data_IF_687996256350
#
_entry.id   IF_687996256350
#
_cell.length_a   1.000
_cell.length_b   1.000
_cell.length_c   1.000
_cell.angle_alpha   90.00
_cell.angle_beta   90.00
_cell.angle_gamma   90.00
#
_symmetry.space_group_name_H-M   'P 1'
#
loop_
_entity.id
_entity.type
_entity.pdbx_description
1 polymer ?
#
# COMPACT_ATOMS: atom_id res chain seq x y z
N UNK A 1 42.19 53.02 -31.61
CA UNK A 1 43.43 51.84 -31.26
C UNK A 1 43.17 51.40 -29.81
N UNK A 2 41.92 50.39 -29.57
CA UNK A 2 41.70 49.08 -29.79
C UNK A 2 42.74 48.26 -28.49
N UNK A 3 41.76 47.67 -27.83
CA UNK A 3 42.08 46.77 -26.78
C UNK A 3 41.46 46.26 -26.16
N UNK A 4 40.60 45.15 -26.98
CA UNK A 4 39.97 44.14 -26.67
C UNK A 4 40.60 43.20 -25.89
N UNK A 5 40.24 43.23 -24.49
CA UNK A 5 40.53 41.97 -23.58
C UNK A 5 38.74 40.97 -23.31
N UNK A 6 39.40 39.95 -24.15
CA UNK A 6 38.42 38.68 -23.80
C UNK A 6 38.98 38.43 -22.40
N UNK A 7 37.88 38.13 -21.52
CA UNK A 7 38.31 37.27 -20.47
C UNK A 7 37.61 35.79 -20.11
N UNK A 8 38.12 34.79 -20.32
CA UNK A 8 37.32 33.74 -20.01
C UNK A 8 36.45 33.00 -19.43
N UNK A 9 35.47 32.33 -19.42
CA UNK A 9 34.63 31.60 -19.56
C UNK A 9 34.82 30.90 -18.22
N UNK A 10 33.86 31.55 -17.18
CA UNK A 10 34.19 30.27 -15.69
C UNK A 10 32.59 29.78 -15.68
N UNK A 11 31.94 29.21 -16.57
CA UNK A 11 31.00 28.47 -16.43
C UNK A 11 30.96 27.22 -15.01
N UNK A 12 31.00 28.06 -13.78
CA UNK A 12 31.19 26.70 -12.66
C UNK A 12 29.62 26.02 -12.87
N UNK A 13 29.87 24.88 -13.93
CA UNK A 13 28.62 24.05 -13.16
C UNK A 13 29.13 23.02 -11.94
N UNK A 14 28.75 23.83 -11.22
CA UNK A 14 28.27 23.06 -9.60
C UNK A 14 27.17 22.17 -9.86
N UNK A 15 28.23 20.70 -10.39
CA UNK A 15 27.53 19.66 -10.01
C UNK A 15 27.35 19.49 -8.66
N UNK A 16 26.38 19.25 -8.26
CA UNK A 16 25.82 19.41 -6.76
C UNK A 16 25.74 17.81 -6.61
N UNK A 17 26.82 17.49 -6.06
CA UNK A 17 27.07 15.60 -5.91
C UNK A 17 25.77 15.88 -4.47
N UNK A 18 24.24 15.29 -4.87
CA UNK A 18 23.30 15.10 -4.54
C UNK A 18 23.84 13.74 -3.56
N UNK A 19 24.73 14.14 -2.06
CA UNK A 19 25.09 12.63 -1.42
C UNK A 19 23.92 12.36 -0.81
N UNK A 20 23.57 10.97 -1.15
CA UNK A 20 22.23 10.07 -0.96
C UNK A 20 22.70 9.89 0.56
N UNK A 21 22.05 10.48 1.83
CA UNK A 21 21.69 10.59 3.40
C UNK A 21 21.07 8.83 3.16
N UNK A 22 22.41 8.19 3.04
CA UNK A 22 21.67 6.54 3.90
C UNK A 22 20.14 6.54 4.53
N UNK A 23 19.28 5.70 4.37
CA UNK A 23 18.03 5.78 5.09
C UNK A 23 17.95 4.43 6.33
N UNK A 24 17.17 5.23 6.97
CA UNK A 24 16.75 4.60 7.98
C UNK A 24 15.43 3.75 8.36
N UNK A 25 15.61 2.42 8.42
CA UNK A 25 14.19 2.03 8.85
C UNK A 25 14.15 1.94 10.30
N UNK A 26 13.33 2.76 10.56
CA UNK A 26 12.84 3.22 11.58
C UNK A 26 11.84 2.14 12.42
N UNK A 27 10.66 1.67 12.00
CA UNK A 27 10.06 1.05 12.20
C UNK A 27 9.84 -0.27 11.51
N UNK A 28 9.06 -1.43 11.71
CA UNK A 28 9.10 -2.72 10.86
C UNK A 28 7.29 -3.02 11.57
N UNK A 29 6.15 -2.32 10.95
CA UNK A 29 5.03 -3.06 10.74
C UNK A 29 4.36 -4.42 10.36
N UNK A 30 3.95 -5.58 10.93
CA UNK A 30 3.44 -6.46 9.76
C UNK A 30 1.82 -6.72 10.03
N UNK A 31 1.23 -7.09 9.75
CA UNK A 31 -0.49 -6.89 9.77
C UNK A 31 -1.07 -8.27 8.60
N UNK A 32 -1.37 -8.93 9.32
CA UNK A 32 -2.52 -9.99 8.17
C UNK A 32 -3.76 -9.96 8.26
N UNK A 33 -4.43 -9.99 7.18
CA UNK A 33 -6.06 -10.30 7.03
C UNK A 33 -6.81 -10.87 6.07
N UNK A 34 -7.26 -11.92 5.93
CA UNK A 34 -7.52 -12.67 5.35
C UNK A 34 -6.65 -13.36 4.60
N UNK A 35 -6.41 -13.41 2.74
CA UNK A 35 -5.78 -14.27 2.50
C UNK A 35 -4.15 -12.43 2.29
N UNK A 36 -4.44 -11.85 2.84
CA UNK A 36 -3.10 -10.95 2.50
C UNK A 36 -2.46 -10.75 3.81
N UNK A 37 -1.09 -10.33 4.02
CA UNK A 37 -0.19 -10.04 4.87
C UNK A 37 0.75 -9.02 3.88
N UNK A 38 0.22 -7.74 5.15
CA UNK A 38 1.16 -6.37 4.87
C UNK A 38 2.45 -5.97 5.68
N UNK A 39 3.73 -5.87 4.99
CA UNK A 39 4.80 -5.20 5.67
C UNK A 39 5.03 -4.10 5.09
N UNK A 40 4.95 -3.08 6.52
CA UNK A 40 5.61 -1.61 6.27
C UNK A 40 7.01 -1.39 6.71
N UNK A 41 7.64 -0.96 5.85
CA UNK A 41 9.19 -0.36 6.62
C UNK A 41 8.44 1.19 6.60
N UNK A 42 8.84 1.71 7.81
CA UNK A 42 8.83 3.45 7.89
C UNK A 42 10.28 3.73 7.94
N UNK A 43 10.40 4.34 7.15
CA UNK A 43 11.73 4.70 7.01
C UNK A 43 12.20 6.17 6.90
N UNK A 44 13.27 6.53 7.18
CA UNK A 44 13.75 8.04 7.33
C UNK A 44 13.96 9.06 5.74
N UNK A 45 14.10 8.15 5.05
CA UNK A 45 14.23 8.54 3.57
C UNK A 45 13.74 7.76 2.46
N UNK A 46 13.93 8.26 1.22
CA UNK A 46 13.46 7.29 0.24
C UNK A 46 14.46 6.58 0.08
N UNK A 47 14.27 5.34 -0.92
CA UNK A 47 15.57 4.08 -0.79
C UNK A 47 15.42 3.32 -1.67
N UNK A 48 15.98 3.26 -2.99
CA UNK A 48 16.47 2.56 -3.99
C UNK A 48 16.64 0.80 -3.26
N UNK A 49 15.70 0.00 -3.37
CA UNK A 49 15.70 -1.49 -2.54
C UNK A 49 15.39 -2.58 -4.32
N UNK A 50 15.51 -4.08 -3.84
CA UNK A 50 15.23 -5.00 -4.77
C UNK A 50 14.37 -6.10 -3.49
N UNK A 51 13.26 -6.72 -4.35
CA UNK A 51 12.65 -7.40 -3.54
C UNK A 51 12.45 -8.96 -4.58
N UNK A 52 12.46 -9.90 -4.05
CA UNK A 52 13.24 -11.04 -4.81
C UNK A 52 12.37 -12.32 -3.56
N UNK A 53 12.08 -13.43 -4.38
CA UNK A 53 11.44 -14.28 -3.31
C UNK A 53 12.89 -15.73 -3.94
N UNK A 54 13.07 -16.43 -2.33
CA UNK A 54 13.81 -18.01 -2.96
C UNK A 54 13.27 -18.59 -2.15
N UNK A 55 13.64 -20.50 -2.68
CA UNK A 55 12.98 -21.24 -2.42
C UNK A 55 13.40 -21.67 -1.85
N UNK A 56 12.84 -23.38 -0.60
CA UNK A 56 14.00 -24.01 -0.14
C UNK A 56 14.62 -23.83 1.17
N UNK A 57 14.32 -22.84 1.81
CA UNK A 57 12.83 -22.58 2.33
C UNK A 57 12.06 -21.30 2.11
N UNK A 58 10.99 -21.34 1.65
CA UNK A 58 10.35 -19.91 1.20
C UNK A 58 10.82 -18.62 1.50
N UNK A 59 11.26 -17.33 1.33
CA UNK A 59 11.61 -16.30 1.91
C UNK A 59 11.27 -15.39 0.80
N UNK A 60 10.91 -14.20 1.35
CA UNK A 60 10.99 -12.57 0.89
C UNK A 60 12.10 -12.13 1.00
N UNK A 61 13.19 -11.60 0.33
CA UNK A 61 14.59 -10.57 0.95
C UNK A 61 14.22 -9.57 0.15
N UNK A 62 14.49 -8.50 0.63
CA UNK A 62 14.29 -7.23 0.51
C UNK A 62 15.54 -6.44 0.95
N UNK A 63 16.35 -6.06 -0.39
CA UNK A 63 17.78 -4.79 0.37
C UNK A 63 17.77 -4.23 0.09
N UNK A 64 17.92 -3.25 0.83
CA UNK A 64 17.88 -1.88 0.86
C UNK A 64 19.04 -1.32 0.76
N UNK A 65 19.70 -0.09 -0.61
CA UNK A 65 20.60 0.55 -0.73
C UNK A 65 20.94 1.27 0.04
N UNK A 66 21.94 1.41 0.99
CA UNK A 66 22.50 2.34 1.97
C UNK A 66 21.81 2.57 3.04
N UNK A 67 21.00 1.41 3.26
CA UNK A 67 20.25 1.07 4.28
C UNK A 67 21.04 0.65 6.03
N UNK A 68 19.76 0.97 6.64
CA UNK A 68 20.18 0.59 8.64
C UNK A 68 19.07 0.75 8.95
N UNK A 69 18.94 -0.38 10.20
CA UNK A 69 18.48 -0.47 10.92
C UNK A 69 18.75 0.63 12.19
N UNK A 70 17.36 1.25 12.56
CA UNK A 70 17.42 1.92 13.47
C UNK A 70 17.50 0.80 15.54
N UNK A 71 17.94 1.34 16.02
CA UNK A 71 18.20 0.84 17.21
C UNK A 71 17.28 0.33 18.29
N UNK A 72 16.25 1.02 17.87
CA UNK A 72 14.69 0.41 18.34
C UNK A 72 14.42 -0.75 17.90
N UNK A 73 14.84 -1.34 16.45
CA UNK A 73 15.00 -2.79 16.05
C UNK A 73 15.99 -3.37 16.39
N UNK A 74 16.67 -3.16 17.31
CA UNK A 74 17.49 -4.40 18.25
C UNK A 74 16.92 -5.89 18.16
N UNK A 75 15.63 -5.60 18.24
CA UNK A 75 14.41 -6.85 18.64
C UNK A 75 13.41 -6.70 17.34
N UNK A 76 13.19 -7.55 16.47
CA UNK A 76 12.33 -7.32 15.54
C UNK A 76 11.01 -7.69 15.58
N UNK A 77 10.03 -7.39 14.90
CA UNK A 77 8.44 -7.68 15.62
C UNK A 77 8.43 -9.48 14.97
N UNK A 78 7.94 -9.66 15.64
CA UNK A 78 7.05 -11.04 15.02
C UNK A 78 6.42 -11.00 13.67
N UNK A 79 6.75 -12.31 13.33
CA UNK A 79 5.85 -12.79 12.12
C UNK A 79 4.12 -12.62 12.28
N UNK A 80 3.13 -12.54 11.23
CA UNK A 80 2.16 -12.74 11.30
C UNK A 80 1.66 -13.49 9.96
N UNK A 81 0.28 -13.98 9.26
CA UNK A 81 -0.09 -14.67 9.01
C UNK A 81 0.71 -15.13 7.97
N UNK A 82 1.05 -14.56 6.53
CA UNK A 82 2.34 -15.49 5.93
C UNK A 82 3.72 -15.60 6.05
N UNK A 83 4.03 -14.82 7.07
CA UNK A 83 5.37 -14.15 7.52
C UNK A 83 5.17 -15.23 8.81
N UNK A 84 6.36 -15.66 9.01
CA UNK A 84 6.98 -16.57 9.77
C UNK A 84 7.61 -15.90 11.40
N UNK A 85 8.82 -15.25 10.39
CA UNK A 85 10.04 -14.62 10.72
C UNK A 85 10.38 -13.78 10.01
N UNK A 86 10.58 -12.73 11.02
CA UNK A 86 11.59 -11.76 9.95
C UNK A 86 13.27 -11.34 10.97
N UNK A 87 14.15 -11.05 9.90
CA UNK A 87 16.00 -11.44 9.99
C UNK A 87 16.12 -10.55 9.21
N UNK A 88 17.18 -9.70 9.39
CA UNK A 88 18.14 -8.60 8.93
C UNK A 88 19.73 -9.20 9.46
N UNK A 89 20.48 -8.73 8.27
CA UNK A 89 21.29 -8.63 8.18
C UNK A 89 21.94 -7.50 7.23
N UNK A 90 23.84 -7.23 7.14
CA UNK A 90 23.94 -6.09 6.37
C UNK A 90 24.95 -7.51 5.76
N UNK A 91 24.67 -6.87 3.96
CA UNK A 91 25.59 -7.87 2.85
C UNK A 91 27.30 -6.83 3.43
N UNK A 92 27.84 -8.11 2.57
CA UNK A 92 28.70 -7.30 2.10
C UNK A 92 29.58 -6.33 1.21
N UNK A 93 28.64 -5.84 0.23
CA UNK A 93 28.18 -4.73 -0.11
C UNK A 93 27.89 -3.45 0.51
N UNK A 94 27.43 -3.75 2.02
CA UNK A 94 27.26 -2.75 2.92
C UNK A 94 25.50 -2.40 2.93
N UNK A 95 24.87 -3.53 1.87
CA UNK A 95 23.42 -2.91 1.67
C UNK A 95 22.81 -3.43 3.13
N UNK A 96 21.49 -3.20 3.47
CA UNK A 96 20.69 -4.04 4.28
C UNK A 96 19.65 -4.55 3.98
N UNK A 97 20.04 -6.06 4.28
CA UNK A 97 19.07 -6.96 3.62
C UNK A 97 18.04 -7.39 4.82
N UNK A 98 16.58 -7.70 4.40
CA UNK A 98 15.70 -8.08 5.93
C UNK A 98 15.16 -9.29 4.35
N UNK A 99 14.83 -10.10 5.18
CA UNK A 99 14.28 -11.40 4.94
C UNK A 99 13.10 -12.14 6.12
N UNK A 100 12.36 -11.45 5.53
CA UNK A 100 10.74 -12.91 5.58
C UNK A 100 10.74 -13.99 5.40
N UNK A 101 11.02 -15.29 7.10
CA UNK A 101 10.57 -16.41 6.06
C UNK A 101 9.19 -16.64 6.20
N UNK A 102 8.64 -17.37 5.05
CA UNK A 102 7.39 -17.71 5.01
C UNK A 102 7.08 -18.93 5.39
N UNK A 103 5.85 -18.86 5.81
CA UNK A 103 5.28 -20.22 6.32
C UNK A 103 4.63 -21.18 4.78
N UNK A 104 4.59 -20.29 3.44
CA UNK A 104 4.26 -20.83 2.60
C UNK A 104 4.71 -19.41 1.55
N UNK A 105 4.05 -20.15 -0.31
CA UNK A 105 4.68 -19.87 -1.43
C UNK A 105 3.41 -18.73 -1.19
N UNK A 106 4.28 -17.10 -2.01
CA UNK A 106 3.23 -16.06 -1.96
C UNK A 106 4.09 -14.76 -3.17
N UNK A 107 3.06 -14.39 -3.88
CA UNK A 107 2.99 -13.07 -4.74
C UNK A 107 3.11 -11.78 -3.84
N UNK A 108 4.48 -11.33 -4.39
CA UNK A 108 4.22 -10.06 -3.79
C UNK A 108 4.27 -9.69 -4.47
N UNK A 109 3.80 -7.42 -4.07
CA UNK A 109 3.51 -6.56 -4.44
C UNK A 109 4.29 -5.42 -4.07
N UNK A 110 5.35 -4.80 -4.05
CA UNK A 110 5.63 -3.62 -3.71
C UNK A 110 5.34 -2.16 -4.08
N UNK A 111 5.06 -0.83 -3.15
CA UNK A 111 5.56 0.21 -3.69
C UNK A 111 5.50 1.00 -2.48
N UNK A 112 6.31 2.32 -2.55
CA UNK A 112 6.70 3.68 -1.92
C UNK A 112 5.48 4.08 -1.36
N UNK A 113 5.56 5.28 -0.68
CA UNK A 113 4.85 5.76 0.05
C UNK A 113 5.20 7.46 0.50
N UNK A 114 5.21 8.60 -0.11
CA UNK A 114 5.81 9.73 0.31
C UNK A 114 4.96 10.05 1.45
N UNK A 115 5.48 10.81 2.33
CA UNK A 115 5.67 11.15 3.04
C UNK A 115 4.60 12.17 3.73
N UNK A 116 3.52 12.36 4.92
CA UNK A 116 2.83 13.30 5.53
C UNK A 116 2.95 13.65 6.59
N UNK A 117 2.12 14.42 7.35
CA UNK A 117 2.06 15.14 8.47
C UNK A 117 2.47 14.49 9.42
N UNK A 118 2.05 13.24 9.50
CA UNK A 118 2.12 11.85 10.49
C UNK A 118 2.91 10.91 10.37
N UNK A 119 3.19 10.40 9.45
CA UNK A 119 4.04 9.43 8.86
C UNK A 119 5.50 10.47 8.06
N UNK A 120 6.69 9.17 8.04
CA UNK A 120 7.75 9.42 7.19
C UNK A 120 7.37 8.64 5.87
N UNK A 121 8.77 8.27 5.22
CA UNK A 121 8.52 7.65 3.45
C UNK A 121 8.15 5.93 4.44
N UNK A 122 7.60 5.58 3.12
CA UNK A 122 7.55 4.11 3.55
C UNK A 122 7.23 3.33 2.41
N UNK A 123 8.06 2.04 2.59
CA UNK A 123 7.97 1.04 2.05
C UNK A 123 6.78 -0.09 2.05
N UNK A 124 6.10 -0.20 1.36
CA UNK A 124 4.68 -1.33 1.65
C UNK A 124 5.18 -2.55 0.28
N UNK A 125 4.64 -3.51 1.03
CA UNK A 125 5.08 -5.11 0.71
C UNK A 125 3.77 -5.71 0.73
N UNK A 126 3.08 -6.18 0.13
CA UNK A 126 1.39 -6.99 -0.12
C UNK A 126 2.18 -8.59 -0.44
N UNK A 127 1.59 -9.31 0.60
CA UNK A 127 1.99 -10.60 0.26
C UNK A 127 0.65 -11.41 0.01
N UNK A 128 0.31 -12.27 -1.51
CA UNK A 128 -1.25 -12.66 -1.61
C UNK A 128 -0.28 -14.26 -1.39
N UNK A 129 -1.28 -15.10 -0.21
CA UNK A 129 -0.59 -16.80 -0.59
C UNK A 129 -1.12 -17.04 -2.34
N UNK A 130 -0.27 -17.73 -2.90
CA UNK A 130 0.36 -18.25 -3.74
C UNK A 130 -0.11 -19.44 -3.84
N UNK A 131 -1.91 -19.60 -3.52
CA UNK A 131 -2.49 -20.90 -3.85
C UNK A 131 -3.42 -20.75 -4.87
N UNK A 132 -3.92 -21.67 -5.14
CA UNK A 132 -5.06 -21.85 -6.44
C UNK A 132 -5.66 -20.81 -6.40
N UNK A 133 -6.36 -20.14 -7.60
CA UNK A 133 -7.37 -19.64 -8.02
C UNK A 133 -8.12 -19.90 -7.69
N UNK A 134 -8.91 -19.67 -6.40
CA UNK A 134 -10.19 -19.85 -5.94
C UNK A 134 -11.04 -19.13 -6.67
N UNK A 135 -11.47 -19.99 -7.91
CA UNK A 135 -12.01 -20.02 -8.87
C UNK A 135 -13.50 -19.10 -8.23
N UNK A 136 -13.41 -17.75 -8.44
CA UNK A 136 -14.43 -16.73 -8.07
C UNK A 136 -15.80 -17.59 -8.81
N UNK A 137 -16.52 -18.52 -7.99
CA UNK A 137 -17.72 -19.04 -9.07
C UNK A 137 -18.06 -17.62 -9.66
N UNK A 138 -18.15 -17.83 -11.22
CA UNK A 138 -18.69 -16.43 -11.83
C UNK A 138 -19.92 -16.80 -11.70
N UNK A 139 -20.54 -15.33 -10.61
CA UNK A 139 -21.57 -14.69 -11.19
C UNK A 139 -22.71 -15.86 -11.84
N UNK A 140 -22.24 -15.82 -13.02
CA UNK A 140 -23.05 -16.56 -14.27
C UNK A 140 -22.96 -18.35 -13.87
N UNK A 141 -22.53 -18.83 -13.50
CA UNK A 141 -22.07 -20.08 -13.17
C UNK A 141 -23.23 -20.61 -11.52
N UNK A 142 -23.69 -19.50 -11.58
CA UNK A 142 -24.69 -19.80 -9.84
C UNK A 142 -25.91 -19.00 -9.97
N UNK A 143 -26.21 -19.24 -11.18
CA UNK A 143 -27.90 -18.89 -11.07
C UNK A 143 -28.92 -19.99 -11.01
N UNK A 144 -28.97 -20.06 -9.89
CA UNK A 144 -29.76 -21.19 -9.27
C UNK A 144 -31.70 -20.45 -8.91
N UNK A 145 -32.56 -20.85 -10.21
CA UNK A 145 -33.88 -19.98 -10.17
C UNK A 145 -34.06 -20.16 -8.86
N UNK A 146 -34.90 -19.04 -8.36
CA UNK A 146 -34.97 -18.81 -6.79
C UNK A 146 -34.29 -19.18 -5.65
N UNK A 147 -33.18 -17.79 -5.84
CA UNK A 147 -32.55 -17.83 -4.52
C UNK A 147 -32.67 -15.76 -4.72
N UNK A 148 -32.82 -15.30 -3.95
CA UNK A 148 -32.78 -13.79 -3.67
C UNK A 148 -31.28 -12.79 -4.24
N UNK A 149 -31.60 -12.14 -5.48
CA UNK A 149 -30.41 -10.88 -5.76
C UNK A 149 -29.76 -9.99 -4.39
N UNK A 150 -28.83 -10.50 -4.55
CA UNK A 150 -28.19 -9.54 -3.53
C UNK A 150 -27.12 -8.86 -4.00
N UNK A 151 -27.81 -7.08 -4.14
CA UNK A 151 -27.57 -6.42 -4.18
C UNK A 151 -26.33 -5.52 -3.48
N UNK A 152 -25.38 -5.15 -3.73
CA UNK A 152 -24.21 -4.24 -2.69
C UNK A 152 -24.39 -2.87 -3.38
N UNK A 153 -24.38 -1.89 -2.74
CA UNK A 153 -24.68 -0.18 -2.52
C UNK A 153 -23.57 0.47 -1.96
N UNK A 154 -22.62 0.60 -2.94
CA UNK A 154 -21.40 1.54 -2.48
C UNK A 154 -21.73 3.08 -2.81
N UNK A 155 -22.05 3.78 -1.64
CA UNK A 155 -21.89 5.22 -1.47
C UNK A 155 -21.00 5.56 -0.84
N UNK A 156 -19.94 6.13 -2.42
CA UNK A 156 -18.54 7.13 -2.20
C UNK A 156 -18.19 7.59 -1.39
N UNK A 157 -16.97 7.91 -1.00
CA UNK A 157 -16.89 8.99 0.35
C UNK A 157 -17.46 9.17 1.66
N UNK A 158 -17.17 9.72 2.66
CA UNK A 158 -17.65 9.87 3.75
C UNK A 158 -17.25 10.33 4.69
N UNK A 159 -17.27 10.52 5.79
CA UNK A 159 -16.35 11.72 7.41
C UNK A 159 -15.91 12.48 7.12
N UNK A 160 -14.64 12.23 6.73
CA UNK A 160 -13.45 13.37 6.90
C UNK A 160 -13.01 13.83 5.16
N UNK A 161 -13.52 12.62 4.19
CA UNK A 161 -13.55 12.62 2.80
C UNK A 161 -15.06 13.03 2.23
N UNK A 162 -15.03 14.53 1.70
CA UNK A 162 -16.31 15.10 1.38
C UNK A 162 -16.58 14.60 -0.14
N UNK A 163 -15.44 13.96 -0.79
CA UNK A 163 -15.22 14.09 -1.92
C UNK A 163 -15.49 15.65 -3.02
N UNK A 164 -16.18 15.64 -3.91
CA UNK A 164 -16.16 16.73 -4.62
C UNK A 164 -17.06 18.07 -4.01
N UNK A 165 -16.95 19.27 -4.23
CA UNK A 165 -17.15 20.04 -2.71
C UNK A 165 -17.89 20.95 -4.43
N UNK A 166 -19.10 20.95 -4.71
CA UNK A 166 -20.08 22.07 -5.68
C UNK A 166 -20.08 23.70 -5.42
N UNK A 167 -20.02 23.99 -6.21
CA UNK A 167 -20.14 25.68 -6.00
C UNK A 167 -20.96 26.45 -4.64
N UNK A 168 -21.70 25.41 -4.65
CA UNK A 168 -23.42 26.22 -3.41
C UNK A 168 -22.80 25.26 -2.34
N UNK A 169 -21.30 24.86 -1.92
CA UNK A 169 -20.64 23.88 -1.17
C UNK A 169 -21.67 22.60 -0.71
N UNK A 170 -22.31 21.83 -1.83
CA UNK A 170 -23.00 20.49 -1.97
C UNK A 170 -22.00 19.55 -1.29
N UNK A 171 -21.59 18.40 -0.90
CA UNK A 171 -20.81 18.01 -0.68
C UNK A 171 -20.93 16.20 -1.32
N UNK A 172 -20.00 15.73 -2.71
CA UNK A 172 -20.30 14.69 -3.00
C UNK A 172 -20.74 13.93 -2.04
N UNK A 173 -20.29 13.23 -0.94
CA UNK A 173 -20.50 12.37 -0.07
C UNK A 173 -21.90 12.46 0.50
N UNK A 174 -22.79 13.44 0.80
CA UNK A 174 -24.32 13.87 1.12
C UNK A 174 -24.91 13.31 -0.08
N UNK A 175 -25.01 13.49 -1.25
CA UNK A 175 -25.62 13.29 -2.32
C UNK A 175 -25.94 11.63 -2.67
N UNK A 176 -24.43 11.39 -2.43
CA UNK A 176 -24.25 9.96 -3.08
C UNK A 176 -25.07 8.55 -2.04
N UNK A 177 -24.64 9.04 -0.81
CA UNK A 177 -25.63 8.93 0.09
C UNK A 177 -26.88 8.80 0.06
N UNK A 178 -27.58 9.62 -0.33
CA UNK A 178 -29.53 9.54 -0.80
C UNK A 178 -29.90 9.42 -1.53
N UNK A 179 -28.63 9.23 -2.55
CA UNK A 179 -29.25 8.40 -3.98
C UNK A 179 -29.28 7.08 -4.00
N UNK A 180 -27.75 6.20 -2.88
CA UNK A 180 -28.06 4.70 -2.83
C UNK A 180 -28.93 4.74 -1.57
N UNK A 181 -29.41 5.67 -0.59
CA UNK A 181 -30.43 5.12 0.16
C UNK A 181 -31.89 4.81 -0.33
N UNK A 182 -31.79 5.90 -1.72
CA UNK A 182 -33.05 5.44 -2.37
C UNK A 182 -33.22 4.61 -3.59
N UNK A 183 -32.06 4.87 -3.71
CA UNK A 183 -31.55 3.22 -4.51
C UNK A 183 -32.18 1.80 -3.44
N UNK A 184 -31.44 1.69 -2.70
CA UNK A 184 -31.64 0.50 -1.80
C UNK A 184 -33.16 0.02 -1.33
N UNK A 185 -34.07 1.19 -1.40
CA UNK A 185 -35.11 0.73 -0.74
C UNK A 185 -36.08 0.55 -1.90
N UNK A 186 -35.88 0.65 -3.51
CA UNK A 186 -35.89 0.48 -4.88
C UNK A 186 -36.09 -0.61 -4.78
N UNK A 187 -34.60 -1.39 -4.40
CA UNK A 187 -34.05 -3.02 -4.81
C UNK A 187 -35.13 -3.71 -3.68
N UNK A 188 -34.88 -3.52 -2.32
CA UNK A 188 -35.94 -3.80 -1.05
C UNK A 188 -37.55 -4.08 -1.37
N UNK A 189 -37.93 -3.38 -2.75
CA UNK A 189 -38.99 -3.68 -3.01
C UNK A 189 -39.34 -4.12 -4.01
N UNK A 190 -38.61 -4.81 -4.32
CA UNK A 190 -38.82 -5.73 -5.43
C UNK A 190 -38.63 -7.32 -5.68
N UNK A 191 -39.35 -8.36 -5.43
CA UNK A 191 -39.51 -9.61 -5.25
C UNK A 191 -37.80 -10.33 -6.05
N UNK A 192 -37.84 -10.70 -4.91
CA UNK A 192 -36.27 -11.73 -5.09
C UNK A 192 -35.11 -10.90 -5.16
N UNK A 193 -35.13 -9.33 -4.65
CA UNK A 193 -34.03 -8.65 -4.63
C UNK A 193 -33.64 -8.68 -3.03
N UNK A 194 -32.64 -8.21 -2.60
CA UNK A 194 -32.02 -7.55 -1.36
C UNK A 194 -30.79 -6.22 -1.32
N UNK A 195 -31.25 -5.14 -1.11
CA UNK A 195 -30.31 -4.17 -0.83
C UNK A 195 -29.27 -4.32 0.42
N UNK A 196 -27.93 -4.48 0.07
CA UNK A 196 -26.73 -4.12 1.32
C UNK A 196 -25.84 -2.71 1.25
N UNK A 197 -25.87 -1.97 1.67
CA UNK A 197 -25.42 -0.58 1.56
C UNK A 197 -23.94 -0.86 2.62
N UNK A 198 -22.97 -0.51 1.63
CA UNK A 198 -21.32 -0.82 2.35
C UNK A 198 -21.18 0.69 3.60
N UNK A 199 -22.23 0.91 3.27
CA UNK A 199 -22.15 2.27 4.71
C UNK A 199 -23.53 2.69 4.50
N UNK A 200 -24.12 3.10 6.14
CA UNK A 200 -25.49 3.45 5.30
C UNK A 200 -25.50 4.91 6.49
N UNK A 201 -24.54 5.49 6.82
CA UNK A 201 -24.36 6.87 8.00
C UNK A 201 -22.95 7.60 7.23
N UNK A 202 -22.36 8.63 7.65
CA UNK A 202 -21.71 9.11 7.09
C UNK A 202 -19.99 9.36 8.07
N UNK A 203 -19.78 7.98 7.37
CA UNK A 203 -18.44 7.15 7.66
C UNK A 203 -17.19 6.97 6.71
N UNK A 204 -16.01 7.41 7.10
CA UNK A 204 -15.40 6.91 6.07
C UNK A 204 -15.08 5.18 5.90
N UNK A 205 -15.22 4.59 5.09
CA UNK A 205 -14.86 2.89 4.77
C UNK A 205 -13.95 2.66 3.76
#
# INVERSE_FOLDING_TARGET
MTGIRVTLASCLLIFACMANAGTTVENIRVWAENDKTRIVLDLSNPVEHSIFTLRGPDRLVVDLRDGRLADSLAKLPNGAGAVRSIRSGVRADGELRVVLDLNESVRSRSFTVDPNNHYGHRLVIDLHRSGAIQTVKRASEGYTPGRDIVIAIDPGHGGHDPGAVGRARTREKDVVLQISRALANRVNAEDGMRAILIRDTDQYV
#
